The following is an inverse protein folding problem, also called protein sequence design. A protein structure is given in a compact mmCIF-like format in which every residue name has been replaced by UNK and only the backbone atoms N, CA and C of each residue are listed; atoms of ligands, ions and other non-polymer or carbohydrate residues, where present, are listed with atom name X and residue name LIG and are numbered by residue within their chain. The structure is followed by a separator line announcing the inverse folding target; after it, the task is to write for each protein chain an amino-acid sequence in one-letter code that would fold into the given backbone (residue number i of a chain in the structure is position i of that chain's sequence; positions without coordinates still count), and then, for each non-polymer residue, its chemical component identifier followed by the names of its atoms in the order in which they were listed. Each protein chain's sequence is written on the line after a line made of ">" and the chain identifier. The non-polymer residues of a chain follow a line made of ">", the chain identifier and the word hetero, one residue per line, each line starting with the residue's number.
data_IF_336129171536
#
_entry.id   IF_336129171536
#
_cell.length_a   1.000
_cell.length_b   1.000
_cell.length_c   1.000
_cell.angle_alpha   90.00
_cell.angle_beta   90.00
_cell.angle_gamma   90.00
#
_symmetry.space_group_name_H-M   'P 1'
#
loop_
_entity.id
_entity.type
_entity.pdbx_description
1 polymer ?
#
# COMPACT_ATOMS: atom_id res chain seq x y z
N UNK A 1 -20.03 1.85 -12.13
CA UNK A 1 -20.59 0.33 -10.98
C UNK A 1 -19.68 -0.52 -11.23
N UNK A 2 -19.56 -1.49 -12.54
CA UNK A 2 -18.87 -2.76 -12.98
C UNK A 2 -17.39 -2.57 -12.58
N UNK A 3 -16.42 -1.60 -12.79
CA UNK A 3 -15.03 -2.01 -12.60
C UNK A 3 -14.72 -2.67 -11.19
N UNK A 4 -15.58 -2.03 -9.99
CA UNK A 4 -14.53 -2.52 -9.01
C UNK A 4 -15.63 -3.74 -8.84
N UNK A 5 -16.51 -3.96 -8.98
CA UNK A 5 -17.30 -5.41 -8.96
C UNK A 5 -15.95 -6.61 -9.54
N UNK A 6 -15.45 -6.37 -10.60
CA UNK A 6 -14.85 -7.65 -11.32
C UNK A 6 -13.45 -7.27 -10.55
N UNK A 7 -12.82 -6.07 -9.79
CA UNK A 7 -11.66 -6.26 -9.48
C UNK A 7 -12.09 -6.69 -7.81
N UNK A 8 -12.95 -6.79 -6.69
CA UNK A 8 -13.46 -7.96 -6.13
C UNK A 8 -13.50 -9.03 -6.38
N UNK A 9 -13.97 -9.37 -7.55
CA UNK A 9 -14.14 -10.77 -7.79
C UNK A 9 -12.83 -11.69 -7.63
N UNK A 10 -11.82 -10.91 -8.87
CA UNK A 10 -10.62 -11.36 -8.97
C UNK A 10 -9.72 -11.39 -8.08
N UNK A 11 -9.65 -10.23 -6.76
CA UNK A 11 -8.95 -10.66 -5.71
C UNK A 11 -9.73 -12.08 -5.16
N UNK A 12 -11.21 -12.20 -4.92
CA UNK A 12 -11.54 -13.35 -4.67
C UNK A 12 -10.96 -14.59 -4.81
N UNK A 13 -10.87 -14.71 -6.48
CA UNK A 13 -10.76 -15.98 -7.47
C UNK A 13 -9.24 -16.34 -6.75
N UNK A 14 -8.41 -15.34 -6.98
CA UNK A 14 -7.13 -14.87 -6.62
C UNK A 14 -7.10 -15.73 -5.27
N UNK A 15 -7.11 -15.30 -4.05
CA UNK A 15 -7.41 -15.72 -2.43
C UNK A 15 -8.02 -17.15 -2.43
N UNK A 16 -8.64 -17.55 -3.69
CA UNK A 16 -9.69 -19.27 -3.36
C UNK A 16 -8.86 -20.31 -4.52
N UNK A 17 -7.26 -19.87 -4.86
CA UNK A 17 -6.97 -20.55 -6.00
C UNK A 17 -6.19 -21.30 -5.65
N UNK A 18 -5.54 -21.34 -3.98
CA UNK A 18 -4.71 -22.66 -3.82
C UNK A 18 -5.73 -23.50 -2.74
N UNK A 19 -6.78 -23.56 -2.49
CA UNK A 19 -7.32 -24.41 -1.88
C UNK A 19 -8.11 -25.56 -3.22
N UNK A 20 -8.39 -25.03 -4.42
CA UNK A 20 -8.37 -25.83 -5.57
C UNK A 20 -7.10 -26.52 -5.86
N UNK A 21 -6.34 -26.10 -5.40
CA UNK A 21 -4.96 -26.86 -5.95
C UNK A 21 -4.24 -27.94 -4.80
N UNK A 22 -4.70 -27.48 -3.31
CA UNK A 22 -4.89 -28.49 -3.00
C UNK A 22 -5.81 -29.75 -1.94
N UNK A 23 -7.07 -29.24 -3.21
CA UNK A 23 -8.30 -29.98 -3.37
C UNK A 23 -7.80 -31.11 -3.98
N UNK A 24 -7.00 -30.52 -5.18
CA UNK A 24 -6.47 -31.38 -6.57
C UNK A 24 -5.18 -32.50 -5.97
N UNK A 25 -4.71 -32.32 -5.21
CA UNK A 25 -3.64 -32.79 -4.53
C UNK A 25 -3.78 -33.63 -3.79
N UNK A 26 -5.14 -33.64 -2.76
CA UNK A 26 -4.98 -34.42 -2.14
C UNK A 26 -6.26 -35.56 -2.20
N UNK A 27 -6.97 -35.28 -3.06
CA UNK A 27 -7.99 -36.17 -3.90
C UNK A 27 -7.61 -36.67 -5.13
N UNK A 28 -6.55 -36.69 -5.84
CA UNK A 28 -6.78 -36.76 -7.13
C UNK A 28 -5.05 -37.55 -6.84
N UNK A 29 -3.68 -36.84 -6.83
CA UNK A 29 -1.97 -36.84 -6.57
C UNK A 29 -2.25 -38.09 -5.33
N UNK A 30 -2.45 -37.76 -3.92
CA UNK A 30 -2.25 -38.59 -3.35
C UNK A 30 -2.37 -40.44 -3.23
N UNK A 31 -3.72 -40.26 -3.63
CA UNK A 31 -4.38 -42.01 -4.43
C UNK A 31 -3.38 -42.46 -5.09
N UNK A 32 -3.17 -41.65 -6.06
CA UNK A 32 -2.48 -42.09 -7.27
C UNK A 32 -1.09 -42.62 -7.02
N UNK A 33 -0.98 -42.11 -6.11
CA UNK A 33 0.84 -42.46 -5.43
C UNK A 33 1.17 -43.81 -4.19
N UNK A 34 -0.82 -43.81 -3.68
CA UNK A 34 -0.46 -44.83 -2.84
C UNK A 34 -1.02 -44.51 -1.17
N UNK A 35 -0.72 -43.37 -1.25
CA UNK A 35 -1.14 -42.44 -0.05
C UNK A 35 -2.65 -42.02 -0.23
N UNK A 36 -3.44 -42.81 0.81
CA UNK A 36 -4.76 -42.78 0.68
C UNK A 36 -4.98 -42.08 2.58
N UNK A 37 -5.30 -41.20 2.14
CA UNK A 37 -5.97 -39.77 3.26
C UNK A 37 -7.71 -40.07 3.26
N UNK A 38 -7.53 -40.35 4.77
CA UNK A 38 -8.86 -40.63 5.03
C UNK A 38 -10.05 -39.17 5.01
N UNK A 39 -11.34 -39.40 4.04
CA UNK A 39 -11.76 -38.69 3.57
C UNK A 39 -12.40 -37.31 4.67
N UNK A 40 -12.46 -37.43 6.12
CA UNK A 40 -12.76 -36.67 7.45
C UNK A 40 -11.57 -36.05 7.24
N UNK A 41 -10.04 -36.23 7.56
CA UNK A 41 -8.91 -35.37 7.64
C UNK A 41 -8.81 -35.07 6.25
N UNK A 42 -9.02 -35.27 5.26
CA UNK A 42 -9.11 -34.59 3.93
C UNK A 42 -9.97 -33.34 3.59
N UNK A 43 -11.11 -33.18 4.70
CA UNK A 43 -12.14 -32.04 4.57
C UNK A 43 -11.96 -31.07 5.61
N UNK A 44 -11.14 -31.67 6.73
CA UNK A 44 -11.05 -30.77 7.63
C UNK A 44 -9.62 -30.24 7.31
N UNK A 45 -8.82 -30.44 6.46
CA UNK A 45 -7.91 -29.59 5.86
C UNK A 45 -8.55 -28.26 4.87
N UNK A 46 -9.54 -28.75 4.13
CA UNK A 46 -10.43 -28.16 2.79
C UNK A 46 -10.98 -27.04 4.13
N UNK A 47 -11.24 -27.10 5.20
CA UNK A 47 -12.22 -26.45 6.58
C UNK A 47 -11.98 -25.67 7.01
N UNK A 48 -10.30 -25.57 7.65
CA UNK A 48 -8.95 -24.87 8.25
C UNK A 48 -8.86 -24.06 6.86
N UNK A 49 -8.28 -24.32 5.68
CA UNK A 49 -8.13 -23.38 4.59
C UNK A 49 -9.37 -22.02 4.28
N UNK A 50 -10.37 -22.89 4.18
CA UNK A 50 -11.75 -21.81 3.77
C UNK A 50 -11.90 -21.06 5.25
N UNK A 51 -11.77 -21.46 6.60
CA UNK A 51 -11.76 -20.63 7.45
C UNK A 51 -10.83 -19.26 7.37
N UNK A 52 -9.64 -19.80 7.52
CA UNK A 52 -8.66 -18.73 7.18
C UNK A 52 -8.45 -17.91 6.26
N UNK A 53 -9.32 -18.49 4.97
CA UNK A 53 -9.76 -17.16 3.88
C UNK A 53 -10.81 -16.21 4.12
N UNK A 54 -11.77 -16.83 5.33
CA UNK A 54 -12.86 -16.28 5.47
C UNK A 54 -12.49 -15.27 6.54
N UNK A 55 -11.50 -15.29 7.43
CA UNK A 55 -11.25 -14.28 8.27
C UNK A 55 -10.04 -13.42 7.32
N UNK A 56 -9.43 -13.25 6.45
CA UNK A 56 -8.84 -12.89 5.70
C UNK A 56 -9.49 -11.80 4.43
N UNK A 57 -10.31 -12.45 4.02
CA UNK A 57 -11.46 -11.37 3.03
C UNK A 57 -11.71 -10.01 3.22
N UNK A 58 -11.88 -9.72 4.32
CA UNK A 58 -12.23 -8.19 4.59
C UNK A 58 -11.18 -7.76 4.86
N UNK A 59 -10.09 -7.88 5.26
CA UNK A 59 -8.99 -7.42 4.92
C UNK A 59 -8.57 -6.63 3.34
N UNK A 60 -8.88 -7.99 2.60
CA UNK A 60 -8.30 -7.70 1.01
C UNK A 60 -9.12 -6.90 0.21
N UNK A 61 -10.51 -6.87 0.93
CA UNK A 61 -11.61 -6.41 0.43
C UNK A 61 -11.93 -5.13 0.75
N UNK A 62 -11.32 -5.06 1.91
CA UNK A 62 -11.63 -3.40 2.24
C UNK A 62 -10.89 -2.47 1.80
N UNK A 63 -9.65 -3.02 1.11
CA UNK A 63 -9.33 -1.47 0.77
C UNK A 63 -7.62 -1.65 0.88
N UNK A 64 -7.36 -2.32 2.23
CA UNK A 64 -5.92 -3.19 2.39
C UNK A 64 -4.56 -2.91 1.40
N UNK A 65 -5.60 -3.98 0.40
CA UNK A 65 -5.18 -4.13 -0.77
C UNK A 65 -4.55 -2.97 -1.84
N UNK A 66 -6.00 -2.29 -1.89
CA UNK A 66 -5.97 -0.65 -2.71
C UNK A 66 -5.42 0.44 -2.12
N UNK A 67 -4.63 0.50 -1.32
CA UNK A 67 -3.78 1.72 -1.01
C UNK A 67 -2.74 1.11 -1.07
N UNK A 68 -2.71 1.77 -2.60
CA UNK A 68 -0.95 1.99 -3.13
C UNK A 68 -0.83 2.92 -2.08
N UNK A 69 0.25 2.88 -1.46
CA UNK A 69 1.34 3.38 -0.53
C UNK A 69 1.24 5.19 -1.76
N UNK A 70 0.58 5.99 -1.08
CA UNK A 70 0.88 7.23 -2.26
C UNK A 70 2.02 8.03 -1.74
N UNK A 71 3.16 7.18 -2.64
CA UNK A 71 4.79 7.21 -2.23
C UNK A 71 5.10 7.77 -3.66
N UNK A 72 5.28 8.95 -4.05
CA UNK A 72 6.12 9.81 -5.01
C UNK A 72 5.87 11.22 -4.74
N UNK A 73 6.76 11.91 -5.80
CA UNK A 73 6.36 13.17 -5.37
C UNK A 73 5.10 14.14 -5.69
N UNK A 74 4.24 13.29 -5.92
CA UNK A 74 3.10 13.90 -5.96
C UNK A 74 2.37 13.64 -4.46
N UNK A 75 2.67 13.12 -3.63
CA UNK A 75 2.19 12.87 -2.45
C UNK A 75 2.28 14.31 -1.76
N UNK A 76 3.73 14.58 -1.94
CA UNK A 76 4.22 15.71 -1.13
C UNK A 76 3.72 17.30 -1.54
N UNK A 77 3.15 17.44 -2.97
CA UNK A 77 2.61 18.54 -3.38
C UNK A 77 1.30 18.90 -2.59
N UNK A 78 1.19 20.37 -2.37
CA UNK A 78 0.33 21.11 -1.45
C UNK A 78 0.53 20.92 0.17
N UNK A 79 1.40 19.65 0.50
CA UNK A 79 2.03 19.64 2.28
C UNK A 79 2.14 20.87 2.53
N UNK A 80 2.11 21.48 3.65
CA UNK A 80 2.53 22.24 4.67
C UNK A 80 3.84 21.61 5.01
N UNK A 81 5.02 22.70 4.96
CA UNK A 81 6.46 21.80 5.64
C UNK A 81 7.51 22.98 6.07
N UNK A 82 7.61 22.84 7.26
CA UNK A 82 8.03 23.38 8.19
C UNK A 82 9.86 24.02 8.22
N UNK A 83 9.95 24.91 8.15
CA UNK A 83 11.11 25.79 7.68
C UNK A 83 12.43 25.64 9.02
N UNK A 84 12.92 24.33 8.46
CA UNK A 84 14.44 23.90 10.05
C UNK A 84 15.67 25.22 9.47
N UNK A 85 16.27 25.11 8.42
CA UNK A 85 17.33 25.75 8.09
C UNK A 85 16.28 26.96 6.97
N UNK A 86 16.97 28.71 7.11
CA UNK A 86 16.87 29.40 6.17
C UNK A 86 16.70 29.47 5.01
N UNK A 87 15.58 29.00 3.95
CA UNK A 87 15.24 28.87 2.95
C UNK A 87 15.85 30.56 2.28
N UNK A 88 17.62 30.49 1.73
CA UNK A 88 17.61 31.78 1.11
C UNK A 88 18.54 31.63 -0.21
N UNK A 89 18.17 30.83 -1.49
CA UNK A 89 16.95 30.60 -1.46
C UNK A 89 16.57 29.05 -1.18
N UNK A 90 17.74 28.57 -0.74
CA UNK A 90 17.82 26.77 -0.34
C UNK A 90 17.98 26.74 0.76
N UNK A 91 17.79 25.64 1.56
CA UNK A 91 18.23 25.48 3.17
C UNK A 91 17.18 24.21 3.19
N UNK A 92 16.35 23.80 4.02
CA UNK A 92 16.04 22.34 4.56
C UNK A 92 14.29 22.97 5.86
N UNK A 93 13.69 21.74 5.04
CA UNK A 93 12.13 21.82 5.27
C UNK A 93 12.08 20.19 6.11
N UNK A 94 10.83 20.38 6.80
CA UNK A 94 10.36 19.14 7.38
C UNK A 94 9.04 19.01 7.03
N UNK A 95 9.18 18.14 6.09
CA UNK A 95 7.52 17.29 6.02
C UNK A 95 7.18 16.36 6.40
N UNK A 96 5.69 16.20 7.37
CA UNK A 96 5.71 14.81 8.06
C UNK A 96 6.96 13.63 8.81
N UNK A 97 7.68 14.67 9.30
CA UNK A 97 9.08 14.00 10.16
C UNK A 97 10.27 13.85 9.49
N UNK A 98 10.17 13.75 8.00
CA UNK A 98 11.57 13.36 7.23
C UNK A 98 12.15 15.29 7.16
N UNK A 99 13.56 15.39 6.70
CA UNK A 99 13.81 16.40 6.41
C UNK A 99 14.35 16.65 4.49
N UNK A 100 14.23 17.42 4.49
CA UNK A 100 14.18 17.46 2.93
C UNK A 100 15.00 18.86 2.37
N UNK A 101 16.01 18.64 1.32
CA UNK A 101 16.40 20.04 0.97
C UNK A 101 15.38 20.70 0.45
N UNK A 102 15.00 22.14 0.20
CA UNK A 102 13.94 22.86 -0.48
C UNK A 102 15.24 23.77 -0.79
N UNK A 103 13.88 24.43 -1.78
CA UNK A 103 14.09 26.24 -2.50
C UNK A 103 12.83 26.46 -2.19
N UNK A 104 12.77 28.56 -1.92
CA UNK A 104 11.87 28.82 -2.09
C UNK A 104 11.64 29.74 -3.26
N UNK A 105 10.35 29.69 -3.78
CA UNK A 105 10.64 29.84 -5.28
C UNK A 105 9.94 31.44 -5.31
N UNK A 106 9.47 32.32 -4.44
CA UNK A 106 8.89 33.32 -3.64
C UNK A 106 9.53 33.95 -2.91
N UNK A 107 10.58 33.92 -2.38
CA UNK A 107 11.51 34.77 -1.62
C UNK A 107 12.44 34.00 -0.54
N UNK A 108 12.18 34.45 0.66
CA UNK A 108 12.98 33.63 1.60
C UNK A 108 12.30 33.03 2.78
N UNK A 109 12.40 32.27 3.41
CA UNK A 109 11.72 31.73 4.52
C UNK A 109 12.54 31.58 6.06
N UNK A 110 12.26 32.12 6.99
CA UNK A 110 13.12 31.67 8.10
C UNK A 110 12.69 30.39 9.22
N UNK A 111 13.50 29.81 9.56
CA UNK A 111 13.44 28.37 10.51
C UNK A 111 12.60 28.87 11.42
N UNK A 112 11.44 27.77 11.49
CA UNK A 112 10.11 27.84 12.30
C UNK A 112 9.32 28.59 11.71
N UNK A 113 9.46 29.14 9.99
CA UNK A 113 7.98 29.30 9.15
C UNK A 113 7.28 28.25 8.48
N UNK A 114 5.95 28.26 8.58
CA UNK A 114 5.32 27.02 7.54
C UNK A 114 5.51 27.52 5.94
N UNK A 115 5.49 27.24 5.24
CA UNK A 115 5.91 26.84 3.97
C UNK A 115 4.91 25.78 3.10
N UNK A 116 4.74 26.07 1.87
CA UNK A 116 3.74 25.23 1.20
C UNK A 116 4.55 24.25 -0.41
N UNK A 117 4.45 22.95 -0.11
CA UNK A 117 5.12 22.26 -1.17
C UNK A 117 4.02 22.77 -2.63
N UNK A 118 4.96 23.14 -3.62
CA UNK A 118 4.07 23.33 -4.68
C UNK A 118 4.83 22.68 -6.12
N UNK A 119 5.76 22.00 -5.82
CA UNK A 119 6.60 20.67 -6.56
C UNK A 119 7.78 20.21 -6.45
N UNK A 120 8.09 18.99 -6.89
CA UNK A 120 9.14 18.30 -6.59
C UNK A 120 10.30 18.12 -7.62
N UNK A 121 11.43 18.37 -7.56
CA UNK A 121 12.64 18.55 -8.77
C UNK A 121 13.64 17.37 -7.97
N UNK A 122 13.79 16.33 -8.57
CA UNK A 122 14.79 15.22 -7.95
C UNK A 122 14.61 14.79 -6.41
N UNK A 123 15.59 15.41 -5.75
CA UNK A 123 15.82 15.07 -4.19
C UNK A 123 14.85 16.17 -3.82
N UNK A 124 14.55 17.84 -4.20
CA UNK A 124 14.65 18.87 -3.71
C UNK A 124 13.19 18.60 -3.85
N UNK A 125 12.70 19.83 -2.98
CA UNK A 125 11.13 20.22 -2.61
C UNK A 125 11.12 21.89 -3.12
N UNK A 126 10.34 22.06 -3.85
CA UNK A 126 9.55 23.53 -4.38
C UNK A 126 8.80 24.27 -3.25
N UNK A 127 9.09 25.07 -2.81
CA UNK A 127 7.93 25.39 -1.72
C UNK A 127 7.76 26.91 -1.99
N UNK A 128 6.60 27.53 -1.47
CA UNK A 128 5.80 28.82 -1.71
C UNK A 128 5.63 29.43 0.10
N UNK A 129 6.11 30.21 0.62
CA UNK A 129 5.32 30.82 1.61
C UNK A 129 4.05 30.97 1.66
N UNK A 130 3.03 30.83 2.48
CA UNK A 130 1.82 31.27 2.45
C UNK A 130 2.35 32.62 2.90
N UNK A 131 1.52 33.96 2.10
CA UNK A 131 1.46 35.49 2.41
C UNK A 131 0.90 35.42 3.62
#
# INVERSE_FOLDING_TARGET
>A
MGRVKTRNLLKLLALMADEVIVGIFIFLILPGIGVEIPLWAGLLVIAVLLAKDFLIAPFVLGGGADKRPETGPESLMGRTALVVEDLSPEGVVKIDGELWKAECTNGTAKAGEGVRVVSVRGTKVLVERRG
#
